data_IF_162437932566
#
_entry.id   IF_162437932566
#
_cell.length_a   1.000
_cell.length_b   1.000
_cell.length_c   1.000
_cell.angle_alpha   90.00
_cell.angle_beta   90.00
_cell.angle_gamma   90.00
#
_symmetry.space_group_name_H-M   'P 1'
#
loop_
_entity.id
_entity.type
_entity.pdbx_description
1 polymer ?
#
# COMPACT_ATOMS: atom_id res chain seq x y z
N UNK A 1 42.60 52.61 24.07
CA UNK A 1 42.56 51.22 24.33
C UNK A 1 41.72 51.03 25.24
N UNK A 2 40.46 50.06 24.04
CA UNK A 2 40.59 48.85 24.25
C UNK A 2 39.42 48.46 26.14
N UNK A 3 38.46 47.89 25.49
CA UNK A 3 37.58 47.33 24.56
C UNK A 3 35.82 46.90 25.02
N UNK A 4 35.36 46.82 23.83
CA UNK A 4 33.71 46.35 23.73
C UNK A 4 33.14 45.36 25.03
N UNK A 5 32.26 45.02 25.90
CA UNK A 5 31.74 44.24 26.39
C UNK A 5 30.31 44.50 26.09
N UNK A 6 29.44 44.10 24.92
CA UNK A 6 27.96 43.78 24.49
C UNK A 6 27.78 42.74 25.41
N UNK A 7 26.81 42.58 26.18
CA UNK A 7 26.18 41.94 26.96
C UNK A 7 24.79 41.38 26.31
N UNK A 8 24.21 40.07 25.34
CA UNK A 8 23.47 40.10 24.55
C UNK A 8 22.18 39.26 25.39
N UNK A 9 20.98 39.65 25.63
CA UNK A 9 19.95 39.54 26.15
C UNK A 9 19.76 38.47 25.99
N UNK A 10 19.61 36.87 26.70
CA UNK A 10 19.27 35.67 26.11
C UNK A 10 17.83 35.76 26.89
N UNK A 11 16.46 36.00 26.25
CA UNK A 11 15.05 35.45 26.93
C UNK A 11 14.69 34.17 26.73
N UNK A 12 14.80 33.34 27.68
CA UNK A 12 14.56 32.23 28.22
C UNK A 12 13.04 32.54 27.65
N UNK A 13 12.56 31.89 26.34
CA UNK A 13 11.01 31.70 26.37
C UNK A 13 10.65 30.42 26.90
N UNK A 14 9.89 29.76 27.86
CA UNK A 14 9.25 29.23 28.70
C UNK A 14 8.25 28.58 27.48
N UNK A 15 7.98 27.99 26.62
CA UNK A 15 6.84 27.38 26.25
C UNK A 15 6.44 25.83 27.01
N UNK A 16 5.02 26.57 28.39
CA UNK A 16 4.69 25.66 28.68
C UNK A 16 3.32 25.00 27.75
N UNK A 17 3.74 23.53 27.06
CA UNK A 17 2.79 22.81 26.02
C UNK A 17 2.11 22.05 27.40
N UNK A 18 0.52 22.86 26.95
CA UNK A 18 -0.51 22.57 27.90
C UNK A 18 -0.81 20.98 27.20
N UNK A 19 -0.54 20.26 27.81
CA UNK A 19 -1.02 19.19 27.49
C UNK A 19 -2.54 18.56 27.58
N UNK A 20 -3.29 18.84 27.03
CA UNK A 20 -4.42 18.49 27.09
C UNK A 20 -5.11 17.15 26.69
N UNK A 21 -4.97 16.77 28.16
CA UNK A 21 -5.71 14.78 28.14
C UNK A 21 -7.11 15.31 27.75
N UNK A 22 -7.23 15.39 26.61
CA UNK A 22 -8.73 14.82 25.92
C UNK A 22 -8.99 13.19 25.99
N UNK A 23 -9.81 13.17 27.25
CA UNK A 23 -10.45 11.59 27.34
C UNK A 23 -11.58 11.74 26.84
N UNK A 24 -11.31 11.71 24.84
CA UNK A 24 -12.20 11.75 24.47
C UNK A 24 -11.62 10.46 23.29
N UNK A 25 -12.60 9.52 22.91
CA UNK A 25 -12.24 8.23 21.97
C UNK A 25 -12.68 8.80 20.60
N UNK A 26 -12.30 9.74 20.16
CA UNK A 26 -12.27 10.01 18.56
C UNK A 26 -11.38 10.07 17.44
N UNK A 27 -11.06 8.66 17.42
CA UNK A 27 -10.32 8.36 16.70
C UNK A 27 -11.27 8.27 14.97
N UNK A 28 -10.50 9.02 14.57
CA UNK A 28 -10.91 9.33 12.81
C UNK A 28 -11.44 7.97 12.14
N UNK A 29 -12.69 7.73 12.26
CA UNK A 29 -13.44 6.32 12.08
C UNK A 29 -13.64 6.22 10.22
N UNK A 30 -12.94 7.07 9.44
CA UNK A 30 -12.65 6.82 8.19
C UNK A 30 -11.45 7.36 7.65
N UNK A 31 -11.47 7.16 6.43
CA UNK A 31 -10.23 6.57 5.35
C UNK A 31 -10.10 7.87 4.85
N UNK A 32 -8.75 8.83 5.26
CA UNK A 32 -8.52 9.53 4.80
C UNK A 32 -8.38 9.66 3.11
N UNK A 33 -8.67 10.88 2.71
CA UNK A 33 -8.40 10.99 0.81
C UNK A 33 -6.89 11.36 0.53
N UNK A 34 -6.18 10.70 1.03
CA UNK A 34 -4.74 10.76 0.84
C UNK A 34 -4.11 9.25 0.00
N UNK A 35 -3.72 9.12 -1.16
CA UNK A 35 -2.71 8.27 -2.07
C UNK A 35 -1.54 7.98 -1.47
N UNK A 36 -1.29 7.71 -1.19
CA UNK A 36 0.33 7.35 -0.80
C UNK A 36 0.83 6.03 -2.14
N UNK A 37 1.95 6.54 -2.26
CA UNK A 37 2.77 5.64 -3.74
C UNK A 37 4.30 5.70 -3.33
N UNK A 38 5.37 4.71 -3.89
CA UNK A 38 6.76 5.50 -3.87
C UNK A 38 6.90 4.51 -5.12
N UNK A 39 8.30 5.81 -5.29
CA UNK A 39 8.56 5.41 -7.09
C UNK A 39 10.27 5.98 -7.01
N UNK A 40 11.08 5.35 -6.65
CA UNK A 40 12.62 5.46 -6.45
C UNK A 40 13.07 6.69 -7.47
N UNK A 41 12.68 7.39 -8.25
CA UNK A 41 12.98 8.50 -8.48
C UNK A 41 12.45 9.51 -9.28
N UNK A 42 12.57 10.79 -9.52
CA UNK A 42 11.37 11.86 -10.17
C UNK A 42 10.74 11.58 -11.51
N UNK A 43 12.14 11.05 -12.06
CA UNK A 43 11.75 10.13 -13.39
C UNK A 43 11.05 9.16 -13.47
N UNK A 44 9.69 9.28 -13.97
CA UNK A 44 8.73 8.24 -13.96
C UNK A 44 8.68 7.37 -15.52
N UNK A 45 8.56 6.02 -15.41
CA UNK A 45 8.53 5.70 -17.35
C UNK A 45 6.70 6.05 -17.63
N UNK A 46 6.73 5.91 -18.94
CA UNK A 46 5.78 6.88 -19.30
C UNK A 46 4.07 5.64 -18.80
N UNK A 47 4.44 4.89 -18.56
CA UNK A 47 3.52 3.76 -17.85
C UNK A 47 2.71 4.17 -16.53
N UNK A 48 4.20 4.75 -15.61
CA UNK A 48 4.03 5.15 -14.24
C UNK A 48 3.39 6.54 -14.09
N UNK A 49 3.61 7.19 -15.03
CA UNK A 49 3.45 8.70 -15.45
C UNK A 49 1.77 9.01 -15.99
N UNK A 50 1.28 7.42 -16.67
CA UNK A 50 0.40 7.65 -17.18
C UNK A 50 -0.77 7.26 -16.03
N UNK A 51 -0.66 5.95 -15.28
CA UNK A 51 -1.31 5.81 -14.17
C UNK A 51 -1.24 6.35 -13.40
N UNK A 52 -0.01 7.62 -12.67
CA UNK A 52 -0.41 8.64 -11.62
C UNK A 52 -1.55 9.60 -12.25
N UNK A 53 -1.48 10.35 -13.65
CA UNK A 53 -2.43 11.14 -14.34
C UNK A 53 -3.79 10.28 -14.20
N UNK A 54 -3.74 9.14 -14.14
CA UNK A 54 -5.13 8.73 -14.40
C UNK A 54 -6.01 8.84 -12.44
N UNK A 55 -4.64 8.72 -11.72
CA UNK A 55 -5.23 9.01 -10.24
C UNK A 55 -6.09 10.44 -9.97
N UNK A 56 -5.13 11.32 -10.57
CA UNK A 56 -5.13 12.81 -10.56
C UNK A 56 -6.76 13.17 -11.09
N UNK A 57 -6.95 12.82 -11.88
CA UNK A 57 -8.22 12.66 -13.53
C UNK A 57 -9.42 12.33 -12.53
N UNK A 58 -9.43 11.25 -12.00
CA UNK A 58 -10.73 10.60 -11.11
C UNK A 58 -10.44 10.76 -9.85
N UNK A 59 -9.53 11.57 -8.99
CA UNK A 59 -9.71 11.62 -7.68
C UNK A 59 -8.95 12.83 -7.19
N UNK A 60 -9.86 14.22 -8.04
CA UNK A 60 -9.25 15.61 -7.84
C UNK A 60 -9.28 16.26 -6.67
N UNK A 61 -10.01 15.54 -5.52
CA UNK A 61 -10.27 16.16 -4.26
C UNK A 61 -8.90 15.15 -3.26
N UNK A 62 -8.60 14.18 -4.03
CA UNK A 62 -7.49 13.09 -3.14
C UNK A 62 -6.55 14.13 -2.90
N UNK A 63 -5.58 13.76 -2.07
CA UNK A 63 -3.85 14.31 -1.76
C UNK A 63 -3.06 13.22 -2.43
N UNK A 64 -2.45 13.06 -3.32
CA UNK A 64 -1.61 12.39 -3.85
C UNK A 64 -0.34 12.50 -3.42
N UNK A 65 0.14 11.59 -2.76
CA UNK A 65 1.85 11.42 -2.44
C UNK A 65 3.04 10.88 -2.96
N UNK A 66 3.50 11.51 -3.88
CA UNK A 66 4.51 10.20 -4.40
C UNK A 66 5.96 10.28 -3.50
N UNK A 67 6.32 9.41 -2.77
CA UNK A 67 7.42 9.19 -2.03
C UNK A 67 8.31 8.61 -2.98
N UNK A 68 9.89 9.10 -2.88
CA UNK A 68 10.75 9.21 -3.84
C UNK A 68 11.93 8.94 -2.45
N UNK A 69 13.07 8.77 -2.99
CA UNK A 69 14.40 8.02 -2.40
C UNK A 69 14.95 9.86 -1.87
N UNK A 70 14.49 11.09 -2.00
CA UNK A 70 14.86 12.29 -1.94
C UNK A 70 13.62 12.36 -0.34
N UNK A 71 12.58 12.17 -0.64
CA UNK A 71 11.71 12.59 0.30
C UNK A 71 10.97 11.47 1.82
N UNK A 72 11.95 10.10 1.19
CA UNK A 72 11.27 8.98 2.18
C UNK A 72 11.65 9.04 3.33
N UNK A 73 12.98 9.69 3.69
CA UNK A 73 13.17 9.97 5.09
C UNK A 73 12.51 11.20 5.90
N UNK A 74 11.17 11.58 5.48
CA UNK A 74 10.29 12.65 5.70
C UNK A 74 9.49 12.04 6.47
N UNK A 75 9.26 10.50 6.41
CA UNK A 75 7.75 9.69 6.10
C UNK A 75 8.38 8.45 7.27
N UNK A 76 9.69 8.16 7.05
CA UNK A 76 10.05 6.36 7.91
C UNK A 76 11.90 6.79 7.98
N UNK A 77 12.12 6.16 9.01
CA UNK A 77 13.64 5.97 8.97
C UNK A 77 14.01 4.22 8.68
N UNK A 78 14.75 4.82 7.51
CA UNK A 78 15.50 4.11 6.61
C UNK A 78 16.06 3.04 6.96
N UNK A 79 17.11 3.92 8.10
CA UNK A 79 18.48 3.09 8.78
C UNK A 79 17.94 1.97 9.88
N UNK A 80 16.50 1.67 10.02
CA UNK A 80 15.86 0.50 10.52
C UNK A 80 15.84 -0.55 9.96
N UNK A 81 15.89 -0.52 8.30
CA UNK A 81 15.13 -1.68 7.48
C UNK A 81 16.47 -2.24 7.29
N UNK A 82 16.55 -3.21 8.23
CA UNK A 82 18.38 -4.12 7.85
C UNK A 82 18.10 -5.39 6.11
N UNK A 83 16.78 -5.40 5.88
CA UNK A 83 16.98 -6.18 4.59
C UNK A 83 16.09 -5.36 3.58
N UNK A 84 15.91 -3.90 3.42
CA UNK A 84 16.17 -3.12 2.45
C UNK A 84 16.89 -3.84 1.09
N UNK A 85 17.20 -4.75 0.75
CA UNK A 85 17.96 -5.26 -0.12
C UNK A 85 17.73 -5.22 -1.69
N UNK A 86 16.10 -4.24 -1.68
CA UNK A 86 15.62 -4.41 -3.37
C UNK A 86 14.64 -3.66 -3.37
N UNK A 87 14.37 -3.33 -4.10
CA UNK A 87 13.52 -2.04 -4.58
C UNK A 87 12.30 -2.08 -4.08
N UNK A 88 11.92 -3.39 -4.36
CA UNK A 88 10.51 -3.82 -3.91
C UNK A 88 10.54 -4.20 -2.24
N UNK A 89 11.40 -4.46 -1.30
CA UNK A 89 11.23 -4.73 -0.33
C UNK A 89 11.33 -3.05 0.53
N UNK A 90 12.16 -2.33 -0.02
CA UNK A 90 12.03 -1.11 0.42
C UNK A 90 10.64 -0.51 0.34
N UNK A 91 10.01 -0.90 -0.59
CA UNK A 91 8.58 -0.28 -0.93
C UNK A 91 7.60 -0.76 -0.61
N UNK A 92 7.76 -2.35 0.36
CA UNK A 92 7.05 -2.92 1.16
C UNK A 92 7.36 -2.16 3.01
N UNK A 93 8.43 -1.59 2.84
CA UNK A 93 8.87 -1.30 4.17
C UNK A 93 8.24 0.18 4.33
N UNK A 94 8.13 0.59 3.51
CA UNK A 94 7.54 2.35 3.02
C UNK A 94 6.09 2.22 3.43
N UNK A 95 5.78 1.03 2.59
CA UNK A 95 3.77 1.20 2.53
C UNK A 95 3.28 1.35 4.17
N UNK A 96 4.34 -0.29 4.83
CA UNK A 96 3.17 -0.40 5.89
C UNK A 96 3.87 0.36 7.00
N UNK A 97 4.90 1.34 7.07
CA UNK A 97 5.05 2.11 8.23
C UNK A 97 4.47 3.32 7.86
N UNK A 98 4.57 3.79 6.60
CA UNK A 98 3.56 5.24 6.14
C UNK A 98 1.86 5.11 6.46
N UNK A 99 1.46 3.77 5.98
CA UNK A 99 -0.15 3.32 6.21
C UNK A 99 -0.43 3.08 7.85
N UNK A 100 0.69 2.63 8.17
CA UNK A 100 0.72 2.26 9.95
C UNK A 100 -0.03 3.48 10.60
N UNK A 101 1.12 4.65 10.21
CA UNK A 101 0.79 6.25 10.89
C UNK A 101 -0.10 7.09 10.18
N UNK A 102 -0.43 6.93 9.26
CA UNK A 102 -1.45 7.65 8.56
C UNK A 102 -2.75 7.39 7.88
N UNK A 103 -2.73 6.13 7.76
CA UNK A 103 -4.14 5.34 6.66
C UNK A 103 -4.00 6.18 5.85
N UNK A 104 -5.02 5.98 4.92
CA UNK A 104 -4.92 6.29 3.50
C UNK A 104 -5.30 5.30 2.95
N UNK A 105 -4.79 5.68 1.35
CA UNK A 105 -4.91 4.56 0.37
C UNK A 105 -3.00 3.77 0.17
N UNK A 106 -2.51 3.29 0.07
CA UNK A 106 -1.22 2.77 -0.46
C UNK A 106 -2.05 2.14 -2.26
N UNK A 107 -0.87 2.30 -3.21
CA UNK A 107 -1.32 2.31 -4.61
C UNK A 107 0.22 1.88 -4.88
N UNK A 108 0.28 0.91 -6.15
CA UNK A 108 1.68 0.94 -6.61
C UNK A 108 1.61 1.58 -7.78
N UNK A 109 2.70 2.38 -8.35
CA UNK A 109 2.45 3.55 -9.15
C UNK A 109 2.24 3.27 -10.56
N UNK A 110 2.18 2.15 -10.50
CA UNK A 110 1.59 1.40 -12.01
C UNK A 110 -0.10 0.70 -12.19
N UNK A 111 -0.71 1.33 -10.92
CA UNK A 111 -2.20 1.00 -10.98
C UNK A 111 -2.35 2.09 -11.71
N UNK A 112 -3.47 1.77 -12.95
CA UNK A 112 -4.31 2.68 -13.66
C UNK A 112 -5.71 2.96 -12.82
N UNK A 113 -5.68 3.92 -12.76
CA UNK A 113 -7.67 4.38 -12.25
C UNK A 113 -8.48 4.39 -13.42
N UNK A 114 -10.04 3.71 -13.37
CA UNK A 114 -10.13 4.28 -14.94
C UNK A 114 -12.05 4.68 -14.04
N UNK A 115 -12.06 5.05 -12.61
CA UNK A 115 -13.22 5.75 -12.05
C UNK A 115 -12.49 6.40 -10.37
N UNK A 116 -12.86 7.14 -10.09
CA UNK A 116 -12.83 7.81 -8.55
C UNK A 116 -12.97 6.42 -7.93
N UNK A 117 -11.72 6.62 -6.94
CA UNK A 117 -12.18 5.86 -5.44
C UNK A 117 -13.02 5.71 -4.73
N UNK A 118 -13.65 7.13 -4.81
CA UNK A 118 -14.89 7.01 -4.09
C UNK A 118 -15.84 5.87 -3.99
N UNK A 119 -15.72 4.39 -4.70
CA UNK A 119 -16.50 3.37 -4.96
C UNK A 119 -15.88 2.92 -3.83
N UNK A 120 -14.61 2.59 -3.34
CA UNK A 120 -14.12 1.75 -2.03
C UNK A 120 -14.28 2.36 -1.06
N UNK A 121 -14.89 3.44 -0.80
CA UNK A 121 -15.23 4.17 0.60
C UNK A 121 -16.34 4.08 0.92
N UNK A 122 -17.58 3.99 -0.23
CA UNK A 122 -18.86 3.84 0.14
C UNK A 122 -19.30 2.23 0.20
N UNK A 123 -18.11 1.18 -0.02
CA UNK A 123 -18.05 -0.43 0.00
C UNK A 123 -17.66 -0.15 1.95
N UNK A 124 -16.74 0.06 2.14
CA UNK A 124 -15.85 0.58 3.52
C UNK A 124 -17.05 0.99 4.59
N UNK A 125 -18.02 2.22 4.00
CA UNK A 125 -18.88 2.49 5.44
C UNK A 125 -20.23 2.08 5.31
N UNK A 126 -20.63 1.29 3.98
CA UNK A 126 -21.59 0.10 3.96
C UNK A 126 -21.36 -1.34 4.74
N UNK A 127 -20.13 -1.51 4.75
CA UNK A 127 -19.70 -2.87 5.66
C UNK A 127 -19.02 -2.60 6.83
N UNK A 128 -19.31 -0.88 7.36
CA UNK A 128 -18.42 -0.79 8.20
C UNK A 128 -17.07 -1.44 8.69
N UNK A 129 -16.65 -1.37 7.72
CA UNK A 129 -15.25 -1.86 7.89
C UNK A 129 -14.35 -0.69 8.02
N UNK A 130 -12.97 -0.95 8.26
CA UNK A 130 -11.68 -0.45 8.78
C UNK A 130 -10.63 -0.29 7.77
N UNK A 131 -10.83 -1.55 7.29
CA UNK A 131 -9.34 -2.27 6.07
C UNK A 131 -10.22 -2.18 5.20
N UNK A 132 -9.91 -1.69 3.92
CA UNK A 132 -9.90 -2.19 2.32
C UNK A 132 -8.51 -3.18 1.63
N UNK A 133 -8.65 -4.11 1.35
CA UNK A 133 -7.95 -5.02 0.53
C UNK A 133 -8.19 -5.93 -0.53
N UNK A 134 -7.88 -6.37 -2.03
CA UNK A 134 -7.81 -7.21 -2.36
C UNK A 134 -6.84 -8.63 -2.07
N UNK A 135 -7.24 -9.49 -2.45
CA UNK A 135 -7.27 -10.99 -2.23
C UNK A 135 -6.91 -11.89 -3.14
N UNK A 136 -5.93 -12.59 -3.60
CA UNK A 136 -5.79 -13.93 -5.13
C UNK A 136 -6.57 -15.02 -4.08
N UNK A 137 -7.55 -15.38 -5.09
CA UNK A 137 -8.12 -16.59 -5.05
C UNK A 137 -7.72 -17.50 -5.03
N UNK A 138 -6.62 -17.57 -6.59
CA UNK A 138 -5.60 -18.97 -6.73
C UNK A 138 -4.79 -18.82 -5.45
N UNK A 139 -4.55 -18.31 -4.66
CA UNK A 139 -3.57 -18.84 -3.42
C UNK A 139 -3.57 -18.29 -2.40
N UNK A 140 -5.38 -18.49 -2.41
CA UNK A 140 -6.02 -18.87 -0.76
C UNK A 140 -7.23 -19.71 -0.65
N UNK A 141 -6.28 -20.31 0.68
CA UNK A 141 -7.11 -21.69 0.63
C UNK A 141 -7.99 -21.87 1.75
N UNK A 142 -8.03 -20.16 3.06
CA UNK A 142 -8.69 -20.13 3.77
C UNK A 142 -9.32 -18.78 3.94
N UNK A 143 -10.57 -17.96 3.65
CA UNK A 143 -10.58 -16.85 3.73
C UNK A 143 -11.24 -15.97 5.09
N UNK A 144 -10.75 -16.52 6.04
CA UNK A 144 -10.62 -16.22 7.39
C UNK A 144 -9.14 -15.56 6.93
N UNK A 145 -8.24 -16.02 6.39
CA UNK A 145 -6.51 -15.17 6.29
C UNK A 145 -6.36 -15.22 4.91
N UNK A 146 -6.98 -14.48 3.92
CA UNK A 146 -6.81 -14.32 2.62
C UNK A 146 -5.29 -14.25 2.40
N UNK A 147 -5.08 -13.98 1.30
CA UNK A 147 -4.02 -14.18 0.30
C UNK A 147 -3.67 -12.50 0.24
N UNK A 148 -3.76 -11.58 0.97
CA UNK A 148 -3.74 -10.10 0.70
C UNK A 148 -2.85 -9.63 -0.37
N UNK A 149 -3.82 -9.04 -1.13
CA UNK A 149 -2.41 -7.93 -2.39
C UNK A 149 -2.27 -6.97 -1.74
N UNK A 150 -1.01 -6.79 -1.89
CA UNK A 150 -0.10 -5.45 -1.16
C UNK A 150 0.09 -4.37 -2.37
N UNK A 151 -0.37 -4.18 -3.37
CA UNK A 151 0.00 -3.66 -4.24
C UNK A 151 -1.37 -2.50 -4.11
N UNK A 152 -2.16 -2.58 -3.13
CA UNK A 152 -3.34 -1.99 -3.05
C UNK A 152 -4.03 -2.27 -1.66
N UNK A 153 -4.44 -1.19 -1.26
CA UNK A 153 -5.06 -1.73 0.02
C UNK A 153 -5.41 0.11 1.30
N UNK A 154 -6.48 -0.31 1.67
CA UNK A 154 -6.71 1.38 2.34
C UNK A 154 -6.73 0.92 3.81
N UNK A 155 -6.76 1.85 4.86
CA UNK A 155 -7.50 1.67 5.89
C UNK A 155 -7.49 3.03 6.55
N UNK A 156 -8.16 3.50 7.96
CA UNK A 156 -7.89 4.33 8.82
C UNK A 156 -6.96 4.49 9.43
N UNK A 157 -6.34 5.48 9.53
CA UNK A 157 -5.34 5.90 10.96
C UNK A 157 -5.41 5.31 11.90
N UNK A 158 -3.79 4.55 12.10
CA UNK A 158 -3.66 3.75 13.67
C UNK A 158 -4.76 2.79 13.88
N UNK A 159 -5.16 1.99 12.47
CA UNK A 159 -6.14 0.42 11.96
C UNK A 159 -4.98 -0.39 12.91
N UNK A 160 -5.87 -1.39 13.66
CA UNK A 160 -5.13 -2.44 14.52
C UNK A 160 -3.98 -3.59 13.31
N UNK A 161 -5.17 -3.83 11.89
CA UNK A 161 -4.60 -4.73 11.30
C UNK A 161 -3.35 -4.37 10.93
N UNK A 162 -3.15 -2.73 10.23
CA UNK A 162 -1.93 -2.31 9.37
C UNK A 162 -0.66 -2.34 10.14
N UNK A 163 -1.11 -2.15 11.72
CA UNK A 163 0.04 -1.74 12.46
C UNK A 163 0.35 -3.26 13.43
N UNK A 164 -0.47 -4.27 13.22
CA UNK A 164 0.28 -5.59 13.18
C UNK A 164 0.75 -6.29 11.81
N UNK A 165 0.15 -5.97 11.12
CA UNK A 165 1.00 -6.42 9.73
C UNK A 165 2.28 -5.68 9.40
N UNK A 166 2.22 -4.30 10.08
CA UNK A 166 3.82 -3.40 9.97
C UNK A 166 4.81 -4.03 10.89
N UNK A 167 4.03 -4.60 12.30
CA UNK A 167 5.07 -4.89 13.39
C UNK A 167 5.64 -6.22 12.61
N UNK A 168 4.82 -7.36 12.27
CA UNK A 168 5.05 -8.34 11.79
C UNK A 168 5.92 -8.77 10.74
N UNK A 169 6.08 -7.31 10.13
CA UNK A 169 6.95 -7.42 8.72
C UNK A 169 8.48 -6.93 9.34
N UNK A 170 8.02 -5.60 9.86
CA UNK A 170 9.84 -5.13 11.59
C UNK A 170 10.15 -6.63 11.96
N UNK A 171 9.72 -7.45 12.28
CA UNK A 171 10.15 -8.21 12.69
C UNK A 171 11.53 -8.91 12.18
N UNK A 172 11.23 -8.76 10.35
CA UNK A 172 12.50 -9.24 9.75
C UNK A 172 13.51 -8.98 10.23
N UNK A 173 14.10 -7.66 10.94
CA UNK A 173 14.66 -6.98 11.39
C UNK A 173 15.65 -8.26 12.84
N UNK A 174 14.77 -8.15 13.23
CA UNK A 174 15.70 -9.26 14.31
C UNK A 174 16.42 -10.34 13.77
N UNK A 175 16.04 -10.73 12.97
CA UNK A 175 16.75 -12.14 12.27
C UNK A 175 18.12 -11.98 11.36
N UNK A 176 18.60 -12.73 11.32
CA UNK A 176 19.84 -12.89 10.34
C UNK A 176 19.79 -12.77 9.12
N UNK A 177 18.88 -13.18 8.65
CA UNK A 177 17.86 -13.67 7.08
C UNK A 177 16.66 -13.70 7.33
N UNK A 178 16.47 -13.43 5.85
CA UNK A 178 15.01 -13.65 5.35
C UNK A 178 14.85 -14.87 5.41
N UNK A 179 15.63 -15.94 5.22
CA UNK A 179 15.37 -17.72 5.16
C UNK A 179 14.99 -18.35 6.69
N UNK A 180 15.68 -17.33 7.45
CA UNK A 180 15.44 -17.48 9.15
C UNK A 180 14.20 -16.72 9.89
N UNK A 181 13.73 -15.41 9.56
CA UNK A 181 12.88 -15.12 9.70
C UNK A 181 11.43 -15.99 9.02
N UNK A 182 11.65 -16.72 7.96
CA UNK A 182 10.40 -17.31 7.44
C UNK A 182 10.30 -18.65 7.62
N UNK A 183 11.16 -19.10 8.20
CA UNK A 183 11.11 -20.75 9.20
C UNK A 183 10.61 -20.38 10.48
N UNK A 184 10.73 -19.11 11.34
CA UNK A 184 10.36 -18.63 12.24
C UNK A 184 9.12 -18.86 12.01
N UNK A 185 8.09 -17.98 11.26
CA UNK A 185 6.57 -17.34 11.31
C UNK A 185 6.24 -18.82 10.50
N UNK A 186 7.07 -20.10 9.57
CA UNK A 186 6.36 -21.30 9.31
C UNK A 186 5.63 -21.91 10.24
N UNK A 187 6.66 -22.09 11.13
CA UNK A 187 6.15 -22.85 12.47
C UNK A 187 5.21 -22.91 13.25
N UNK A 188 4.47 -21.48 13.03
CA UNK A 188 3.33 -21.52 13.79
C UNK A 188 2.33 -20.94 12.87
N UNK A 189 2.56 -20.40 11.29
CA UNK A 189 1.31 -19.67 10.89
C UNK A 189 1.35 -21.09 9.56
N UNK A 190 0.58 -21.02 8.82
CA UNK A 190 -0.25 -21.43 7.43
C UNK A 190 0.08 -20.41 6.35
N UNK A 191 1.04 -20.54 5.65
CA UNK A 191 1.32 -19.15 4.34
C UNK A 191 0.63 -19.73 3.29
N UNK A 192 -0.23 -20.77 3.06
CA UNK A 192 -1.22 -21.17 2.49
C UNK A 192 -0.81 -21.82 0.85
N UNK A 193 -0.99 -21.36 -0.55
CA UNK A 193 -0.62 -21.78 -1.37
C UNK A 193 0.71 -20.57 -1.57
N UNK A 194 0.79 -19.77 -0.95
CA UNK A 194 1.68 -18.85 -1.26
C UNK A 194 3.22 -18.79 -1.72
N UNK A 195 3.36 -18.58 -3.04
CA UNK A 195 4.74 -19.07 -3.56
C UNK A 195 5.90 -17.96 -3.58
N UNK A 196 6.94 -18.75 -3.50
CA UNK A 196 8.45 -17.74 -3.15
C UNK A 196 8.27 -16.35 -2.39
N UNK A 197 8.20 -17.35 -0.74
CA UNK A 197 7.65 -16.43 0.17
C UNK A 197 9.06 -15.49 0.56
N UNK A 198 10.34 -15.59 0.36
CA UNK A 198 11.69 -14.79 0.13
C UNK A 198 11.18 -13.35 -0.86
N UNK A 199 10.65 -13.64 -1.87
CA UNK A 199 9.95 -12.66 -2.74
C UNK A 199 8.64 -11.85 -1.83
N UNK A 200 8.28 -12.41 -1.72
CA UNK A 200 6.85 -12.11 -0.61
C UNK A 200 6.78 -12.46 0.77
N UNK A 201 7.75 -11.90 1.30
CA UNK A 201 8.04 -11.40 2.45
C UNK A 201 6.96 -10.69 3.05
N UNK A 202 6.17 -9.67 2.59
CA UNK A 202 5.45 -9.36 3.23
C UNK A 202 3.86 -9.49 3.33
N UNK A 203 3.53 -10.58 2.86
CA UNK A 203 2.42 -11.71 2.60
C UNK A 203 2.64 -12.41 3.46
N UNK A 204 3.66 -13.14 4.04
CA UNK A 204 4.16 -13.73 5.19
C UNK A 204 3.92 -13.23 6.61
N UNK A 205 4.26 -11.79 6.48
CA UNK A 205 3.79 -10.88 7.80
C UNK A 205 2.71 -10.57 7.63
N UNK A 206 1.28 -10.48 6.44
CA UNK A 206 0.25 -10.48 6.86
C UNK A 206 -0.23 -11.81 7.13
N UNK A 207 -0.17 -13.21 7.18
CA UNK A 207 -0.56 -14.36 7.17
C UNK A 207 -0.25 -14.17 9.01
N UNK A 208 1.15 -14.18 9.30
CA UNK A 208 1.72 -14.43 10.91
C UNK A 208 0.41 -12.84 11.92
N UNK A 209 0.31 -11.98 11.10
CA UNK A 209 -0.70 -10.71 12.04
C UNK A 209 -1.80 -11.52 11.64
N UNK A 210 -2.56 -11.67 10.69
CA UNK A 210 -3.92 -12.27 10.52
C UNK A 210 -3.88 -13.68 11.37
N UNK A 211 -3.23 -14.60 10.94
CA UNK A 211 -3.78 -15.88 12.09
C UNK A 211 -3.74 -15.73 13.82
N UNK A 212 -2.37 -14.72 14.55
CA UNK A 212 -1.85 -14.50 15.40
C UNK A 212 -1.88 -13.56 16.17
N UNK A 213 -2.04 -12.34 15.89
CA UNK A 213 -1.86 -11.08 16.17
C UNK A 213 -2.95 -10.00 16.39
N UNK A 214 -4.02 -10.55 15.44
CA UNK A 214 -5.40 -9.63 15.87
C UNK A 214 -6.57 -10.25 16.23
N UNK A 215 -7.03 -9.99 16.98
CA UNK A 215 -8.27 -9.73 17.77
C UNK A 215 -9.57 -10.27 16.59
N UNK A 216 -10.32 -11.60 16.95
CA UNK A 216 -11.28 -11.46 15.70
C UNK A 216 -12.31 -10.58 15.54
N UNK A 217 -12.52 -9.55 16.34
CA UNK A 217 -13.40 -8.63 15.77
C UNK A 217 -12.73 -7.29 14.71
N UNK A 218 -11.71 -7.49 15.03
CA UNK A 218 -10.35 -6.26 14.18
C UNK A 218 -10.63 -7.13 12.13
N UNK A 219 -10.79 -8.53 12.68
CA UNK A 219 -10.56 -9.54 11.48
C UNK A 219 -11.83 -9.54 10.89
N UNK A 220 -12.82 -9.64 11.44
CA UNK A 220 -14.73 -8.61 11.34
C UNK A 220 -14.21 -7.71 10.46
N UNK A 221 -13.50 -6.29 10.87
CA UNK A 221 -13.81 -5.34 10.53
C UNK A 221 -13.09 -5.03 9.05
N UNK A 222 -13.03 -6.17 8.30
CA UNK A 222 -11.68 -6.18 7.23
C UNK A 222 -12.55 -6.05 6.04
N UNK A 223 -12.90 -5.64 4.88
CA UNK A 223 -13.39 -5.96 3.81
C UNK A 223 -12.44 -6.21 2.56
N UNK A 224 -12.82 -7.24 1.73
CA UNK A 224 -12.12 -7.94 0.69
C UNK A 224 -12.82 -7.84 -0.49
N UNK A 225 -11.67 -7.69 -1.61
CA UNK A 225 -12.72 -8.33 -3.28
C UNK A 225 -11.61 -9.21 -3.87
N UNK A 226 -11.97 -9.82 -4.57
CA UNK A 226 -11.30 -11.17 -4.89
C UNK A 226 -10.58 -10.00 -6.01
N UNK A 227 -9.00 -9.81 -6.15
CA UNK A 227 -8.08 -9.00 -7.62
C UNK A 227 -8.47 -9.44 -9.13
N UNK A 228 -8.90 -11.14 -9.18
CA UNK A 228 -9.25 -11.61 -10.40
C UNK A 228 -10.82 -11.34 -10.94
N UNK A 229 -11.24 -10.42 -10.36
CA UNK A 229 -12.80 -9.83 -10.52
C UNK A 229 -13.01 -8.60 -11.12
N UNK A 230 -11.73 -7.73 -10.53
CA UNK A 230 -11.44 -6.45 -10.72
C UNK A 230 -10.10 -6.25 -11.20
N UNK A 231 -9.29 -5.94 -10.75
CA UNK A 231 -7.66 -5.19 -11.29
C UNK A 231 -6.81 -6.26 -11.97
N UNK A 232 -7.11 -7.60 -11.76
CA UNK A 232 -6.70 -8.74 -12.90
C UNK A 232 -7.54 -9.29 -14.11
N UNK A 233 -9.10 -8.75 -14.02
CA UNK A 233 -9.99 -9.10 -15.03
C UNK A 233 -9.81 -9.41 -15.97
N UNK A 234 -9.25 -8.10 -16.84
CA UNK A 234 -8.21 -7.86 -18.45
C UNK A 234 -7.19 -9.23 -18.60
N UNK A 235 -6.82 -9.77 -17.39
CA UNK A 235 -5.87 -10.83 -17.44
C UNK A 235 -6.97 -12.30 -17.20
N UNK A 236 -7.52 -12.12 -16.56
CA UNK A 236 -8.61 -13.55 -16.23
C UNK A 236 -9.41 -13.77 -18.04
N UNK A 237 -9.98 -13.00 -18.27
CA UNK A 237 -11.02 -12.75 -19.25
C UNK A 237 -10.06 -13.14 -20.94
N UNK A 238 -8.92 -13.18 -21.05
CA UNK A 238 -7.70 -13.37 -21.77
C UNK A 238 -7.08 -14.84 -21.40
N UNK A 239 -6.86 -15.50 -20.61
CA UNK A 239 -6.18 -16.82 -19.75
C UNK A 239 -4.99 -16.29 -19.69
N UNK A 240 -4.71 -15.24 -18.72
CA UNK A 240 -3.70 -14.64 -18.55
C UNK A 240 -2.63 -14.45 -19.30
N UNK A 241 -2.48 -14.61 -20.76
CA UNK A 241 -2.07 -14.03 -21.88
C UNK A 241 -1.34 -12.61 -21.99
N UNK A 242 -0.40 -11.83 -21.58
CA UNK A 242 -0.25 -11.03 -21.16
C UNK A 242 -0.69 -9.95 -22.80
N UNK A 243 -0.08 -9.98 -23.62
CA UNK A 243 0.15 -9.50 -24.78
C UNK A 243 -1.87 -9.13 -25.21
N UNK A 244 -2.17 -10.48 -25.05
CA UNK A 244 -3.81 -10.49 -26.07
C UNK A 244 -4.48 -9.67 -24.67
N UNK A 245 -4.25 -9.43 -23.44
CA UNK A 245 -5.03 -9.30 -22.45
C UNK A 245 -4.53 -7.51 -22.33
N UNK A 246 -2.98 -7.19 -22.74
CA UNK A 246 -3.22 -5.52 -22.96
C UNK A 246 -3.86 -4.93 -24.27
N UNK A 247 -3.53 -5.53 -25.48
CA UNK A 247 -4.38 -5.15 -26.33
C UNK A 247 -5.65 -5.54 -26.21
N UNK A 248 -6.69 -6.45 -25.33
CA UNK A 248 -8.20 -5.83 -25.62
C UNK A 248 -8.64 -5.12 -24.14
N UNK A 249 -7.54 -4.49 -23.49
CA UNK A 249 -8.09 -3.27 -22.66
C UNK A 249 -8.83 -1.96 -23.53
N UNK A 250 -8.37 -1.77 -24.65
CA UNK A 250 -9.43 -0.52 -25.35
C UNK A 250 -10.45 -1.10 -26.39
N UNK A 251 -10.72 -2.77 -25.99
CA UNK A 251 -11.76 -2.92 -26.53
C UNK A 251 -13.02 -3.34 -25.00
N UNK A 252 -12.55 -3.31 -23.92
CA UNK A 252 -13.17 -3.30 -22.99
C UNK A 252 -14.74 -2.16 -23.10
N UNK A 253 -15.82 -2.70 -23.03
CA UNK A 253 -16.45 -1.35 -22.75
C UNK A 253 -16.81 -0.62 -21.66
N UNK A 254 -16.80 0.90 -21.27
CA UNK A 254 -16.66 1.95 -20.30
C UNK A 254 -17.35 0.67 -18.75
N UNK A 255 -18.36 0.83 -19.30
CA UNK A 255 -19.50 0.07 -17.94
C UNK A 255 -18.87 -1.17 -17.36
N UNK A 256 -18.26 -2.57 -18.21
CA UNK A 256 -17.65 -3.55 -17.61
C UNK A 256 -16.27 -2.78 -17.10
N UNK A 257 -15.85 -1.94 -17.46
CA UNK A 257 -14.01 -1.61 -17.50
C UNK A 257 -14.05 -1.55 -15.60
N UNK A 258 -13.27 -2.77 -14.88
CA UNK A 258 -12.67 -2.73 -13.37
C UNK A 258 -12.22 -1.16 -12.86
N UNK A 259 -12.34 -0.74 -11.66
CA UNK A 259 -12.08 0.17 -11.24
C UNK A 259 -10.40 0.69 -10.97
N UNK A 260 -9.85 -0.32 -11.06
CA UNK A 260 -8.54 -0.07 -10.86
C UNK A 260 -8.44 -1.36 -12.08
N UNK A 261 -6.71 -1.18 -13.32
CA UNK A 261 -6.21 -2.35 -13.60
C UNK A 261 -4.76 -2.05 -13.20
N UNK A 262 -4.22 -3.40 -12.47
CA UNK A 262 -3.20 -3.67 -12.32
C UNK A 262 -2.62 -4.44 -13.26
N UNK A 263 -1.51 -3.94 -14.36
CA UNK A 263 -0.46 -4.44 -14.93
C UNK A 263 0.80 -4.83 -14.09
N UNK A 264 1.31 -6.06 -14.69
CA UNK A 264 2.21 -6.68 -13.70
C UNK A 264 3.73 -6.35 -14.79
N UNK A 265 4.70 -7.18 -13.92
CA UNK A 265 5.74 -6.70 -15.03
C UNK A 265 5.84 -6.88 -16.33
N UNK A 266 5.35 -8.01 -16.96
CA UNK A 266 5.55 -8.39 -18.18
C UNK A 266 4.22 -7.19 -18.99
N UNK A 267 3.18 -7.35 -18.30
CA UNK A 267 2.05 -6.08 -19.14
C UNK A 267 2.91 -4.91 -19.09
N UNK A 268 3.23 -4.09 -18.49
CA UNK A 268 4.28 -2.76 -18.27
C UNK A 268 5.20 -3.02 -19.79
N UNK A 269 6.00 -4.10 -19.60
CA UNK A 269 6.85 -4.62 -21.04
C UNK A 269 5.89 -4.44 -21.94
N UNK A 270 4.82 -4.97 -22.56
CA UNK A 270 3.79 -4.45 -23.54
C UNK A 270 3.39 -2.75 -23.60
N UNK A 271 3.23 -2.69 -22.71
CA UNK A 271 2.57 -0.94 -23.07
C UNK A 271 3.58 -0.03 -23.40
N UNK A 272 4.85 -0.33 -23.00
CA UNK A 272 5.73 0.68 -23.62
C UNK A 272 6.84 1.22 -24.50
N UNK A 273 6.35 0.09 -25.81
CA UNK A 273 6.41 0.34 -27.27
C UNK A 273 5.51 1.04 -27.96
N UNK A 274 4.58 2.25 -27.31
CA UNK A 274 4.00 2.94 -28.09
C UNK A 274 2.56 3.68 -27.09
N UNK A 275 2.58 3.04 -25.68
CA UNK A 275 1.45 3.80 -24.60
C UNK A 275 -0.04 3.29 -25.55
N UNK A 276 -0.18 3.26 -26.91
CA UNK A 276 -1.60 3.17 -27.59
C UNK A 276 -2.03 1.83 -26.72
N UNK A 277 -1.92 0.91 -26.54
CA UNK A 277 -2.45 0.32 -26.20
C UNK A 277 -3.54 0.02 -25.01
N UNK A 278 -3.27 1.42 -23.70
CA UNK A 278 -3.59 1.67 -22.93
C UNK A 278 -4.84 3.44 -22.98
N UNK A 279 -4.04 4.07 -24.04
CA UNK A 279 -4.63 5.35 -24.13
C UNK A 279 -6.28 5.49 -24.11
N UNK A 280 -6.95 4.70 -24.24
CA UNK A 280 -8.85 4.46 -24.45
C UNK A 280 -9.00 4.34 -22.93
N UNK A 281 -7.75 4.28 -22.06
CA UNK A 281 -8.33 3.93 -20.74
C UNK A 281 -8.54 5.39 -20.22
N UNK A 282 -8.38 6.63 -20.75
CA UNK A 282 -8.54 8.05 -20.04
C UNK A 282 -9.84 8.82 -20.31
#
# INVERSE_FOLDING_TARGET
MCTLAVLALVGVVSFLVIMSHSTGREGLTEVPKVLWTYWEDVVMPPVVRFAIDSWKRWNPSWTIHVITNKTIGLYVDVTTFRHADSLQRLSDYVRLNVLAEHGGVWSDASIIMTQSLDWMLRDMDASRCTFFGHYLDGFTTDMRYPILESWFFACTPRNPFVHQWRDAFMLLNEFDSVEAYIAHVRATTDLQNLSIPEYLTIHVAAQLAMQHRIPKDVRDSMYFRKAEDGPFKYLVDNGWDSATAVRSLCTVRREDMPPLVKLRGLEREQVDEGMGAIQCLY
#
